data_IF_630341738246
#
_entry.id   IF_630341738246
#
_cell.length_a   1.000
_cell.length_b   1.000
_cell.length_c   1.000
_cell.angle_alpha   90.00
_cell.angle_beta   90.00
_cell.angle_gamma   90.00
#
_symmetry.space_group_name_H-M   'P 1'
#
loop_
_entity.id
_entity.type
_entity.pdbx_description
1 polymer ?
#
# COMPACT_ATOMS: atom_id res chain seq x y z
N UNK A 1 3.16 -28.98 -30.28
CA UNK A 1 4.18 -28.76 -29.35
C UNK A 1 3.41 -27.28 -28.87
N UNK A 2 2.29 -27.18 -28.85
CA UNK A 2 1.56 -25.98 -27.90
C UNK A 2 1.53 -25.93 -26.49
N UNK A 3 1.21 -27.04 -26.13
CA UNK A 3 0.94 -27.03 -24.73
C UNK A 3 2.19 -26.30 -23.72
N UNK A 4 3.82 -26.64 -24.31
CA UNK A 4 4.58 -26.33 -22.92
C UNK A 4 4.83 -24.69 -23.02
N UNK A 5 4.68 -24.13 -24.27
CA UNK A 5 4.28 -22.51 -24.35
C UNK A 5 3.62 -21.66 -23.34
N UNK A 6 2.64 -22.46 -23.25
CA UNK A 6 1.23 -21.31 -22.74
C UNK A 6 1.55 -21.78 -21.51
N UNK A 7 2.11 -23.17 -20.63
CA UNK A 7 2.08 -23.52 -19.58
C UNK A 7 3.06 -22.06 -18.74
N UNK A 8 4.10 -22.06 -19.79
CA UNK A 8 5.40 -21.23 -19.33
C UNK A 8 4.55 -19.82 -18.70
N UNK A 9 4.07 -19.50 -19.92
CA UNK A 9 3.56 -18.26 -20.09
C UNK A 9 2.55 -17.68 -18.32
N UNK A 10 1.59 -18.53 -18.36
CA UNK A 10 0.35 -18.62 -17.05
C UNK A 10 1.27 -19.21 -16.18
N UNK A 11 2.44 -19.19 -15.81
CA UNK A 11 3.44 -19.49 -14.39
C UNK A 11 4.27 -17.90 -14.44
N UNK A 12 5.08 -17.71 -15.13
CA UNK A 12 5.55 -16.49 -15.11
C UNK A 12 4.37 -14.77 -14.86
N UNK A 13 3.28 -15.06 -15.11
CA UNK A 13 2.28 -14.20 -15.57
C UNK A 13 1.97 -14.29 -13.88
N UNK A 14 1.83 -15.40 -13.01
CA UNK A 14 1.62 -15.56 -11.48
C UNK A 14 2.11 -15.22 -10.86
N UNK A 15 3.44 -15.17 -11.19
CA UNK A 15 5.00 -14.88 -10.18
C UNK A 15 5.09 -13.32 -10.84
N UNK A 16 5.16 -12.60 -11.78
CA UNK A 16 4.60 -10.68 -12.02
C UNK A 16 3.84 -10.65 -10.63
N UNK A 17 2.52 -11.00 -11.33
CA UNK A 17 1.38 -10.54 -10.34
C UNK A 17 1.66 -10.62 -8.70
N UNK A 18 2.04 -11.91 -8.29
CA UNK A 18 2.88 -11.96 -7.15
C UNK A 18 3.47 -11.13 -6.03
N UNK A 19 4.78 -10.94 -7.52
CA UNK A 19 5.97 -9.81 -6.93
C UNK A 19 5.48 -8.77 -7.02
N UNK A 20 4.22 -8.11 -7.56
CA UNK A 20 3.63 -6.75 -7.49
C UNK A 20 2.69 -6.23 -5.88
N UNK A 21 2.75 -8.04 -5.15
CA UNK A 21 2.06 -7.90 -3.80
C UNK A 21 2.58 -8.05 -2.75
N UNK A 22 3.85 -8.91 -3.11
CA UNK A 22 4.97 -8.88 -2.06
C UNK A 22 5.99 -8.28 -2.41
N UNK A 23 6.16 -6.83 -1.83
CA UNK A 23 7.28 -5.62 -1.82
C UNK A 23 8.30 -6.28 0.01
N UNK A 24 7.71 -6.51 0.74
CA UNK A 24 7.74 -6.34 2.42
C UNK A 24 7.18 -8.10 2.88
N UNK A 25 8.47 -7.89 4.09
CA UNK A 25 7.41 -9.02 5.24
C UNK A 25 6.18 -8.92 5.56
N UNK A 26 5.69 -7.61 5.29
CA UNK A 26 4.44 -7.41 6.06
C UNK A 26 3.51 -8.10 4.88
N UNK A 27 3.64 -7.59 3.72
CA UNK A 27 2.65 -7.90 2.46
C UNK A 27 2.77 -9.92 3.02
N UNK A 28 3.81 -10.38 2.91
CA UNK A 28 3.80 -11.80 3.00
C UNK A 28 2.64 -12.30 4.60
N UNK A 29 2.63 -11.74 5.32
CA UNK A 29 1.67 -12.01 6.50
C UNK A 29 0.32 -11.64 6.39
N UNK A 30 -0.30 -10.06 5.75
CA UNK A 30 -1.53 -9.86 5.21
C UNK A 30 -2.02 -10.81 4.28
N UNK A 31 -1.42 -11.28 3.17
CA UNK A 31 -1.54 -12.24 2.28
C UNK A 31 -1.74 -13.79 2.82
N UNK A 32 -0.91 -14.20 4.14
CA UNK A 32 -0.90 -15.21 4.60
C UNK A 32 -2.25 -15.28 5.57
N UNK A 33 -2.33 -14.58 6.29
CA UNK A 33 -4.13 -13.78 7.18
C UNK A 33 -4.94 -14.10 6.50
N UNK A 34 -4.67 -13.36 5.01
CA UNK A 34 -6.01 -13.36 4.39
C UNK A 34 -5.82 -14.53 3.49
N UNK A 35 -5.48 -15.69 3.45
CA UNK A 35 -5.82 -16.89 2.69
C UNK A 35 -5.13 -16.75 1.31
N UNK A 36 -4.43 -15.58 1.18
CA UNK A 36 -4.25 -15.39 -0.59
C UNK A 36 -2.84 -16.21 -1.00
N UNK A 37 -2.03 -16.43 0.34
CA UNK A 37 -0.64 -16.69 0.08
C UNK A 37 -0.32 -18.12 0.97
N UNK A 38 -0.45 -19.12 0.00
CA UNK A 38 -0.32 -20.32 0.99
C UNK A 38 1.51 -20.27 0.65
N UNK A 39 2.30 -20.53 1.71
CA UNK A 39 3.95 -20.96 1.88
C UNK A 39 4.35 -21.88 2.74
N UNK A 40 5.07 -22.76 2.75
CA UNK A 40 6.16 -23.87 3.30
C UNK A 40 6.99 -23.69 4.02
N UNK A 41 7.25 -22.20 3.06
CA UNK A 41 8.86 -22.20 4.26
C UNK A 41 8.44 -21.67 5.04
N UNK A 42 9.70 -21.56 6.16
CA UNK A 42 9.52 -21.31 7.57
C UNK A 42 9.41 -19.43 8.23
N UNK A 43 10.22 -19.24 7.40
CA UNK A 43 9.86 -17.14 7.56
C UNK A 43 9.41 -16.84 6.30
N UNK A 44 9.13 -15.88 6.57
CA UNK A 44 8.44 -14.69 6.12
C UNK A 44 9.47 -13.93 4.84
N UNK A 45 10.32 -13.59 5.69
CA UNK A 45 11.56 -13.14 4.80
C UNK A 45 11.94 -13.49 3.14
N UNK A 46 12.26 -15.23 4.16
CA UNK A 46 12.88 -16.35 3.14
C UNK A 46 11.43 -16.31 1.89
N UNK A 47 10.17 -16.18 1.99
CA UNK A 47 9.20 -15.69 0.99
C UNK A 47 9.15 -14.51 -0.11
N UNK A 48 9.89 -13.23 0.69
CA UNK A 48 10.08 -11.79 -0.35
C UNK A 48 11.61 -12.53 -0.69
N UNK A 49 11.93 -13.25 -0.95
CA UNK A 49 13.40 -13.47 -1.19
C UNK A 49 13.22 -14.40 -2.09
N UNK A 50 12.56 -15.38 -2.05
CA UNK A 50 11.90 -16.14 -3.17
C UNK A 50 11.38 -15.87 -4.66
N UNK A 51 10.21 -14.65 -4.39
CA UNK A 51 9.35 -13.66 -5.10
C UNK A 51 10.55 -12.93 -6.07
N UNK A 52 11.42 -12.31 -4.91
CA UNK A 52 12.45 -11.27 -5.58
C UNK A 52 13.12 -12.33 -6.81
N UNK A 53 14.02 -12.65 -6.34
CA UNK A 53 14.71 -13.69 -6.84
C UNK A 53 14.43 -14.11 -8.16
N UNK A 54 13.10 -14.61 -8.28
CA UNK A 54 12.76 -15.14 -9.63
C UNK A 54 13.18 -14.47 -10.73
N UNK A 55 13.59 -14.61 -11.51
CA UNK A 55 13.83 -13.84 -12.81
C UNK A 55 12.76 -14.72 -14.02
N UNK A 56 11.80 -13.44 -14.10
CA UNK A 56 10.87 -13.68 -14.92
C UNK A 56 10.90 -13.36 -16.43
N UNK A 57 12.30 -13.16 -16.98
CA UNK A 57 13.05 -13.43 -18.06
C UNK A 57 12.09 -11.58 -18.87
N UNK A 58 12.36 -10.65 -17.74
CA UNK A 58 11.73 -9.25 -18.62
C UNK A 58 10.31 -9.51 -19.44
N UNK A 59 9.26 -10.15 -18.81
CA UNK A 59 8.20 -10.64 -19.58
C UNK A 59 7.07 -9.69 -18.64
N UNK A 60 7.07 -8.22 -18.68
CA UNK A 60 6.40 -7.61 -17.76
C UNK A 60 5.06 -7.26 -18.47
N UNK A 61 4.27 -7.92 -18.30
CA UNK A 61 2.99 -8.14 -18.30
C UNK A 61 2.17 -8.67 -19.59
N UNK A 62 1.44 -9.79 -19.76
CA UNK A 62 0.39 -9.41 -20.52
C UNK A 62 -0.98 -9.94 -19.85
N UNK A 63 -1.57 -8.93 -19.87
CA UNK A 63 -3.40 -9.17 -19.72
C UNK A 63 -3.86 -9.96 -18.19
N UNK A 64 -3.37 -11.23 -18.09
CA UNK A 64 -3.84 -12.49 -17.44
C UNK A 64 -4.66 -11.86 -16.13
N UNK A 65 -3.72 -11.10 -15.34
CA UNK A 65 -4.04 -10.21 -14.02
C UNK A 65 -4.12 -8.68 -13.95
N UNK A 66 -4.61 -8.25 -15.30
CA UNK A 66 -4.89 -7.11 -15.07
C UNK A 66 -6.17 -6.51 -14.82
N UNK A 67 -7.60 -7.49 -14.98
CA UNK A 67 -8.33 -6.97 -14.44
C UNK A 67 -8.39 -7.37 -13.19
N UNK A 68 -7.17 -8.42 -12.32
CA UNK A 68 -7.61 -8.57 -11.03
C UNK A 68 -6.98 -7.24 -10.30
N UNK A 69 -5.48 -6.84 -11.07
CA UNK A 69 -4.88 -5.66 -10.78
C UNK A 69 -6.21 -4.76 -10.03
N UNK A 70 -6.63 -3.86 -11.51
CA UNK A 70 -7.75 -2.76 -11.41
C UNK A 70 -8.84 -2.95 -10.29
N UNK A 71 -9.34 -4.35 -10.32
CA UNK A 71 -10.54 -4.28 -9.21
C UNK A 71 -10.03 -4.33 -7.48
N UNK A 72 -8.55 -4.74 -7.62
CA UNK A 72 -8.17 -4.43 -6.22
C UNK A 72 -7.56 -2.92 -5.94
N UNK A 73 -7.14 -2.31 -7.25
CA UNK A 73 -6.83 -0.53 -7.03
C UNK A 73 -8.18 -0.48 -6.80
N UNK A 74 -9.31 -0.41 -7.54
CA UNK A 74 -10.79 0.44 -7.59
C UNK A 74 -11.32 0.25 -6.06
N UNK A 75 -10.97 -1.12 -5.00
CA UNK A 75 -11.85 -0.89 -4.38
C UNK A 75 -10.88 -0.84 -3.12
N UNK A 76 -9.47 -0.80 -3.06
CA UNK A 76 -8.06 0.20 -2.08
C UNK A 76 -8.79 1.32 -2.03
N UNK A 77 -8.93 2.25 -3.54
CA UNK A 77 -9.69 3.65 -3.29
C UNK A 77 -10.94 3.95 -3.07
N UNK A 78 -11.96 2.76 -3.47
CA UNK A 78 -12.84 3.19 -2.79
C UNK A 78 -13.08 2.98 -1.24
N UNK A 79 -12.23 2.25 -0.94
CA UNK A 79 -12.52 2.31 0.69
C UNK A 79 -11.55 3.71 1.31
N UNK A 80 -10.44 4.28 0.88
CA UNK A 80 -9.82 5.05 0.89
C UNK A 80 -10.50 5.79 0.93
N UNK A 81 -11.24 6.33 -0.11
CA UNK A 81 -12.37 7.68 -0.26
C UNK A 81 -13.50 7.17 0.75
N UNK A 82 -14.16 6.43 1.00
CA UNK A 82 -15.30 5.64 2.29
C UNK A 82 -14.39 6.38 3.54
N UNK A 83 -13.28 6.24 4.08
CA UNK A 83 -12.77 6.38 4.94
C UNK A 83 -12.72 7.92 5.31
N UNK A 84 -11.83 8.67 4.37
CA UNK A 84 -11.63 9.90 3.91
C UNK A 84 -13.29 10.90 4.30
N UNK A 85 -14.20 10.17 3.61
CA UNK A 85 -15.57 10.52 3.61
C UNK A 85 -16.47 10.75 4.79
N UNK A 86 -16.09 9.35 5.63
CA UNK A 86 -16.28 9.31 6.80
C UNK A 86 -15.66 9.91 7.64
N UNK A 87 -14.49 10.14 7.70
CA UNK A 87 -13.44 11.33 8.50
C UNK A 87 -13.52 12.75 8.30
N UNK A 88 -14.14 12.88 7.46
CA UNK A 88 -14.51 14.66 6.97
C UNK A 88 -16.55 14.79 7.48
N UNK A 89 -17.21 12.95 7.43
CA UNK A 89 -18.33 13.62 7.25
C UNK A 89 -18.40 13.49 9.11
N UNK A 90 -17.79 12.84 9.63
CA UNK A 90 -17.87 12.40 11.27
C UNK A 90 -16.95 13.74 12.01
N UNK A 91 -16.12 14.04 11.71
CA UNK A 91 -15.14 15.30 12.17
C UNK A 91 -15.64 16.80 11.97
N UNK A 92 -15.34 16.52 10.96
CA UNK A 92 -15.79 18.14 9.85
C UNK A 92 -17.29 18.42 9.52
N UNK A 93 -18.07 17.89 9.44
CA UNK A 93 -19.70 18.16 9.97
C UNK A 93 -19.94 19.35 10.35
N UNK A 94 -19.74 19.91 11.81
CA UNK A 94 -19.60 21.05 12.25
C UNK A 94 -18.70 22.16 11.89
N UNK A 95 -19.35 23.47 11.50
CA UNK A 95 -18.42 24.86 10.99
C UNK A 95 -17.39 25.02 12.33
N UNK A 96 -17.96 24.47 13.62
CA UNK A 96 -17.90 24.80 14.70
C UNK A 96 -15.85 24.16 14.88
N UNK A 97 -16.12 22.51 14.32
CA UNK A 97 -14.60 22.15 14.49
C UNK A 97 -14.17 22.24 13.30
N UNK A 98 -14.75 22.34 12.37
CA UNK A 98 -13.32 23.02 11.29
C UNK A 98 -12.79 24.88 12.07
N UNK A 99 -13.59 24.99 12.64
CA UNK A 99 -12.90 26.53 12.99
C UNK A 99 -12.08 25.86 14.52
N UNK A 100 -12.24 25.29 15.35
CA UNK A 100 -11.86 24.89 16.37
C UNK A 100 -10.48 24.28 15.59
N UNK A 101 -9.99 23.63 14.51
CA UNK A 101 -9.26 22.70 13.89
C UNK A 101 -8.11 24.11 13.47
N UNK A 102 -8.81 25.41 13.06
CA UNK A 102 -8.17 26.25 12.08
C UNK A 102 -7.03 26.64 13.79
N UNK A 103 -7.98 27.13 14.55
CA UNK A 103 -7.09 28.14 15.78
C UNK A 103 -6.05 26.96 16.45
N UNK A 104 -6.71 25.56 16.52
CA UNK A 104 -5.61 25.05 17.13
C UNK A 104 -4.09 24.53 16.12
N UNK A 105 -4.69 25.08 14.97
CA UNK A 105 -2.91 24.50 14.26
C UNK A 105 -2.52 26.40 14.13
N UNK A 106 -3.14 27.37 14.11
CA UNK A 106 -2.56 28.05 14.33
C UNK A 106 -1.80 28.33 15.71
N UNK A 107 -2.33 28.20 16.86
CA UNK A 107 -1.53 28.26 17.89
C UNK A 107 -0.42 27.13 17.94
N UNK A 108 -0.21 26.15 17.26
CA UNK A 108 0.63 25.47 17.54
C UNK A 108 1.95 25.45 16.46
N UNK A 109 1.56 26.29 15.21
CA UNK A 109 2.38 27.29 14.43
C UNK A 109 3.34 27.95 15.32
N UNK A 110 2.33 29.06 15.95
CA UNK A 110 3.01 30.52 16.97
C UNK A 110 3.42 29.36 17.67
N UNK A 111 3.42 28.19 18.56
CA UNK A 111 3.80 27.69 20.00
C UNK A 111 5.35 27.34 19.20
N UNK A 112 5.55 26.60 17.99
CA UNK A 112 6.29 26.01 17.24
C UNK A 112 7.53 27.20 16.81
N UNK A 113 7.23 28.29 16.74
CA UNK A 113 7.76 29.56 15.92
C UNK A 113 8.22 30.08 17.42
N UNK A 114 7.81 30.24 18.75
CA UNK A 114 8.66 30.65 19.83
C UNK A 114 9.55 29.53 20.16
N UNK A 115 8.77 28.38 20.03
CA UNK A 115 10.00 27.31 20.37
C UNK A 115 11.26 27.16 19.78
N UNK A 116 11.20 27.81 18.37
CA UNK A 116 12.34 28.23 17.62
C UNK A 116 13.29 29.12 17.94
N UNK A 117 12.42 30.50 18.43
CA UNK A 117 13.37 31.65 18.69
C UNK A 117 13.70 31.24 20.00
N UNK A 118 13.39 30.67 20.97
CA UNK A 118 13.64 30.33 22.42
C UNK A 118 14.72 29.56 22.22
N UNK A 119 15.22 28.86 21.17
CA UNK A 119 16.08 27.58 21.16
C UNK A 119 16.96 28.47 20.38
N UNK A 120 17.14 29.00 19.49
CA UNK A 120 17.80 30.17 18.34
C UNK A 120 17.36 31.68 18.78
N UNK A 121 17.60 32.17 19.46
CA UNK A 121 17.60 33.51 19.47
C UNK A 121 18.61 34.54 19.05
N UNK A 122 18.01 34.79 18.06
CA UNK A 122 18.77 36.10 17.08
C UNK A 122 19.38 36.98 18.18
N UNK A 123 20.78 36.42 17.99
CA UNK A 123 21.72 37.34 18.29
C UNK A 123 22.01 38.39 17.20
#
# INVERSE_FOLDING_TARGET
>A
MSQGIKTDFGVVSYFNFMKTLINYVKDVKVLREKGILYSQLANDEEVVEMFQSINTYGFSNTDLFLEVKMRIEEHCNSKANTWMTDLINTNFRSPWAIIALVVATILLCLTFVQTYYTINPLN
#
